data_IF_466834777086
#
_entry.id   IF_466834777086
#
_cell.length_a   1.000
_cell.length_b   1.000
_cell.length_c   1.000
_cell.angle_alpha   90.00
_cell.angle_beta   90.00
_cell.angle_gamma   90.00
#
_symmetry.space_group_name_H-M   'P 1'
#
loop_
_entity.id
_entity.type
_entity.pdbx_description
1 polymer ?
#
# COMPACT_ATOMS: atom_id res chain seq x y z
N UNK A 1 -39.04 -47.78 -14.01
CA UNK A 1 -39.40 -46.21 -13.48
C UNK A 1 -38.27 -45.97 -12.37
N UNK A 2 -38.22 -46.60 -10.92
CA UNK A 2 -36.70 -46.46 -9.87
C UNK A 2 -35.50 -46.23 -10.53
N UNK A 3 -35.07 -46.75 -11.67
CA UNK A 3 -33.70 -47.20 -11.84
C UNK A 3 -33.51 -45.75 -12.44
N UNK A 4 -34.19 -45.39 -13.22
CA UNK A 4 -33.93 -44.07 -14.45
C UNK A 4 -33.96 -42.30 -13.78
N UNK A 5 -34.50 -43.07 -12.41
CA UNK A 5 -34.42 -41.71 -11.26
C UNK A 5 -33.32 -41.24 -10.77
N UNK A 6 -32.73 -42.54 -9.83
CA UNK A 6 -31.63 -42.36 -9.73
C UNK A 6 -30.37 -41.63 -10.72
N UNK A 7 -30.15 -42.58 -11.78
CA UNK A 7 -29.36 -42.09 -12.79
C UNK A 7 -29.41 -40.76 -13.37
N UNK A 8 -30.68 -40.07 -13.35
CA UNK A 8 -30.66 -38.13 -13.12
C UNK A 8 -30.21 -37.67 -12.07
N UNK A 9 -30.38 -38.43 -11.21
CA UNK A 9 -29.99 -37.29 -10.18
C UNK A 9 -28.42 -37.58 -9.99
N UNK A 10 -27.97 -38.45 -10.39
CA UNK A 10 -26.54 -38.83 -10.79
C UNK A 10 -26.08 -37.56 -11.60
N UNK A 11 -26.68 -37.46 -12.72
CA UNK A 11 -26.16 -36.57 -13.74
C UNK A 11 -26.12 -34.93 -13.20
N UNK A 12 -27.13 -34.83 -12.33
CA UNK A 12 -27.15 -33.35 -11.72
C UNK A 12 -25.88 -33.16 -10.81
N UNK A 13 -25.50 -34.24 -9.95
CA UNK A 13 -24.64 -33.48 -9.02
C UNK A 13 -22.87 -33.67 -9.30
N UNK A 14 -22.43 -34.17 -11.15
CA UNK A 14 -21.52 -33.85 -11.87
C UNK A 14 -21.16 -32.39 -12.13
N UNK A 15 -22.43 -31.20 -11.65
CA UNK A 15 -22.37 -30.48 -12.77
C UNK A 15 -21.66 -29.00 -11.54
N UNK A 16 -21.62 -29.07 -10.26
CA UNK A 16 -21.57 -28.31 -9.27
C UNK A 16 -20.36 -28.66 -8.41
N UNK A 17 -19.40 -29.18 -8.92
CA UNK A 17 -17.81 -29.17 -8.04
C UNK A 17 -17.40 -27.78 -8.49
N UNK A 18 -17.40 -26.60 -7.56
CA UNK A 18 -16.42 -25.78 -7.65
C UNK A 18 -14.80 -26.38 -7.97
N UNK A 19 -14.63 -25.88 -9.74
CA UNK A 19 -13.11 -26.22 -9.81
C UNK A 19 -12.29 -25.35 -8.67
N UNK A 20 -11.66 -26.12 -7.38
CA UNK A 20 -10.78 -25.50 -6.75
C UNK A 20 -9.61 -25.12 -7.95
N UNK A 21 -9.36 -23.51 -8.24
CA UNK A 21 -8.46 -22.90 -8.75
C UNK A 21 -7.19 -23.39 -8.20
N UNK A 22 -5.89 -23.69 -8.72
CA UNK A 22 -5.05 -24.32 -8.14
C UNK A 22 -4.54 -22.45 -7.53
N UNK A 23 -4.18 -22.58 -6.55
CA UNK A 23 -3.27 -21.21 -5.96
C UNK A 23 -1.86 -21.46 -6.74
N UNK A 24 -1.31 -20.97 -7.85
CA UNK A 24 -0.40 -21.28 -8.61
C UNK A 24 0.78 -20.60 -7.72
N UNK A 25 2.02 -21.09 -7.63
CA UNK A 25 3.08 -20.99 -6.74
C UNK A 25 3.61 -19.75 -7.47
N UNK A 26 3.25 -18.40 -7.29
CA UNK A 26 3.28 -17.02 -7.77
C UNK A 26 4.82 -16.97 -8.30
N UNK A 27 4.73 -16.68 -9.77
CA UNK A 27 6.20 -16.98 -10.07
C UNK A 27 6.59 -15.29 -10.37
N UNK A 28 7.55 -15.24 -9.77
CA UNK A 28 8.69 -13.78 -9.44
C UNK A 28 9.40 -13.34 -11.33
N UNK A 29 9.67 -12.65 -11.04
CA UNK A 29 10.05 -11.46 -12.42
C UNK A 29 10.95 -10.91 -11.85
N UNK A 30 12.53 -11.02 -13.00
CA UNK A 30 13.73 -10.46 -12.85
C UNK A 30 13.84 -9.18 -13.81
N UNK A 31 14.03 -8.23 -13.42
CA UNK A 31 14.30 -7.48 -14.54
C UNK A 31 15.72 -6.81 -13.57
N UNK A 32 16.29 -6.03 -14.67
CA UNK A 32 17.48 -4.76 -14.29
C UNK A 32 17.18 -3.84 -14.58
N UNK A 33 17.09 -2.86 -13.47
CA UNK A 33 17.30 -1.34 -13.48
C UNK A 33 18.14 -0.54 -14.27
N UNK A 34 17.23 0.44 -14.80
CA UNK A 34 18.19 1.51 -15.64
C UNK A 34 19.54 2.01 -15.08
N UNK A 35 19.62 1.68 -14.12
CA UNK A 35 20.50 1.84 -13.07
C UNK A 35 21.67 0.69 -12.58
N UNK A 36 21.27 -0.43 -13.15
CA UNK A 36 22.24 -1.56 -13.20
C UNK A 36 21.87 -2.44 -12.38
N UNK A 37 21.08 -2.16 -11.45
CA UNK A 37 20.31 -3.05 -9.80
C UNK A 37 19.62 -4.31 -10.64
N UNK A 38 20.11 -5.50 -10.12
CA UNK A 38 18.80 -6.29 -9.88
C UNK A 38 17.76 -6.18 -9.19
N UNK A 39 16.63 -6.48 -10.16
CA UNK A 39 15.25 -6.51 -9.36
C UNK A 39 14.55 -7.63 -9.41
N UNK A 40 14.09 -7.94 -8.42
CA UNK A 40 12.96 -9.36 -8.28
C UNK A 40 11.58 -9.00 -7.47
N UNK A 41 10.73 -9.41 -8.70
CA UNK A 41 9.25 -8.92 -8.11
C UNK A 41 8.16 -10.46 -8.09
N UNK A 42 8.22 -10.59 -6.26
CA UNK A 42 7.34 -12.06 -5.78
C UNK A 42 5.63 -11.14 -5.74
N UNK A 43 4.26 -11.65 -6.75
CA UNK A 43 3.37 -11.25 -6.15
C UNK A 43 2.58 -12.62 -5.19
N UNK A 44 2.12 -11.73 -4.43
CA UNK A 44 1.64 -12.43 -2.90
C UNK A 44 0.41 -12.88 -3.96
N UNK A 45 0.35 -14.60 -4.06
CA UNK A 45 -1.13 -14.99 -4.67
C UNK A 45 -2.53 -14.40 -3.88
N UNK A 46 -3.64 -13.95 -3.99
CA UNK A 46 -5.15 -13.65 -3.48
C UNK A 46 -5.77 -14.06 -4.30
N UNK A 47 -6.61 -14.27 -3.44
CA UNK A 47 -8.00 -14.10 -4.32
C UNK A 47 -8.49 -13.80 -5.43
N UNK A 48 -9.41 -13.89 -6.32
CA UNK A 48 -10.35 -13.19 -7.23
C UNK A 48 -11.24 -12.06 -6.36
N UNK A 49 -10.48 -10.54 -6.82
CA UNK A 49 -11.44 -9.47 -6.46
C UNK A 49 -12.28 -8.87 -6.89
N UNK A 50 -13.15 -8.23 -6.29
CA UNK A 50 -14.51 -7.55 -7.60
C UNK A 50 -14.03 -6.46 -8.28
N UNK A 51 -14.36 -6.64 -9.50
CA UNK A 51 -13.51 -5.37 -10.55
C UNK A 51 -12.41 -4.71 -10.47
N UNK A 52 -11.63 -6.06 -9.94
CA UNK A 52 -9.82 -5.90 -10.07
C UNK A 52 -9.70 -4.57 -9.16
N UNK A 53 -10.11 -4.27 -8.21
CA UNK A 53 -10.37 -3.36 -6.73
C UNK A 53 -9.92 -4.00 -5.38
N UNK A 54 -8.42 -5.20 -5.70
CA UNK A 54 -7.63 -5.75 -4.89
C UNK A 54 -6.70 -5.29 -4.19
N UNK A 55 -6.32 -5.20 -3.14
CA UNK A 55 -4.66 -4.78 -2.64
C UNK A 55 -3.56 -5.35 -3.53
N UNK A 56 -3.02 -5.01 -4.09
CA UNK A 56 -1.72 -5.63 -5.10
C UNK A 56 -0.55 -5.36 -4.10
N UNK A 57 -0.25 -6.49 -3.12
CA UNK A 57 0.75 -6.68 -3.10
C UNK A 57 2.00 -7.88 -3.11
N UNK A 58 2.97 -7.43 -3.78
CA UNK A 58 4.48 -7.76 -3.65
C UNK A 58 5.43 -7.95 -2.99
N UNK A 59 6.60 -9.06 -2.52
CA UNK A 59 7.49 -9.25 -1.95
C UNK A 59 8.92 -8.29 -3.09
N UNK A 60 9.69 -7.55 -3.33
CA UNK A 60 10.45 -7.39 -4.25
C UNK A 60 11.67 -7.25 -3.49
N UNK A 61 12.77 -7.25 -4.38
CA UNK A 61 14.21 -7.45 -4.04
C UNK A 61 14.72 -6.24 -4.77
N UNK A 62 15.69 -5.71 -4.30
CA UNK A 62 16.25 -4.37 -5.04
C UNK A 62 17.50 -4.93 -4.55
N UNK A 63 18.71 -5.04 -5.25
CA UNK A 63 20.26 -5.09 -5.14
C UNK A 63 20.90 -3.84 -5.07
N UNK A 64 22.03 -4.20 -3.52
CA UNK A 64 22.42 -2.77 -3.22
C UNK A 64 21.97 -2.24 -2.13
N UNK A 65 20.13 -2.68 -1.80
CA UNK A 65 19.42 -1.95 -0.75
C UNK A 65 19.84 -3.17 0.57
N UNK A 66 20.70 -2.14 2.04
CA UNK A 66 20.88 -2.96 2.88
C UNK A 66 19.63 -3.41 3.71
N UNK A 67 18.74 -2.41 3.66
CA UNK A 67 17.64 -2.91 4.87
C UNK A 67 16.41 -3.03 4.18
N UNK A 68 15.53 -3.57 4.61
CA UNK A 68 14.02 -4.05 4.16
C UNK A 68 13.34 -4.90 5.24
N UNK A 69 11.68 -4.81 5.24
CA UNK A 69 11.44 -5.07 6.18
C UNK A 69 11.04 -6.77 5.98
N UNK A 70 10.91 -7.45 5.33
CA UNK A 70 11.65 -9.00 5.11
C UNK A 70 12.83 -9.43 5.01
N UNK A 71 13.92 -8.77 5.02
CA UNK A 71 15.36 -8.73 5.07
C UNK A 71 16.21 -7.72 4.31
N UNK A 72 17.39 -8.12 4.40
CA UNK A 72 18.32 -7.18 3.48
C UNK A 72 17.99 -7.13 2.17
N UNK A 73 17.71 -6.37 1.36
CA UNK A 73 17.85 -6.16 -0.18
C UNK A 73 15.94 -6.35 -0.38
N UNK A 74 15.41 -7.02 0.37
CA UNK A 74 13.80 -7.44 0.23
C UNK A 74 12.43 -6.45 0.99
N UNK A 75 11.40 -6.24 0.14
CA UNK A 75 10.67 -4.99 0.66
C UNK A 75 9.46 -5.34 0.49
N UNK A 76 8.44 -5.06 0.88
CA UNK A 76 6.72 -5.08 0.98
C UNK A 76 6.42 -4.38 -0.24
N UNK A 77 5.63 -4.07 -1.34
CA UNK A 77 4.97 -3.01 -2.30
C UNK A 77 3.90 -3.32 -1.87
N UNK A 78 2.99 -2.56 -2.04
CA UNK A 78 1.66 -2.25 -2.22
C UNK A 78 1.21 -1.83 -0.62
N UNK A 79 2.16 -1.79 0.50
CA UNK A 79 2.05 -1.20 1.91
C UNK A 79 2.62 0.09 1.61
N UNK A 80 1.88 0.73 1.73
CA UNK A 80 1.70 2.05 1.97
C UNK A 80 1.45 3.03 3.40
N UNK A 81 2.30 4.00 3.82
CA UNK A 81 2.23 4.72 5.20
C UNK A 81 2.47 5.64 5.14
N UNK A 82 2.35 7.08 6.28
CA UNK A 82 2.34 8.35 6.88
C UNK A 82 3.47 7.63 7.38
N UNK A 83 4.57 8.62 7.83
CA UNK A 83 5.77 7.96 8.76
C UNK A 83 6.21 9.55 9.07
N UNK A 84 6.54 10.03 10.51
CA UNK A 84 7.37 10.50 10.71
C UNK A 84 8.78 10.60 10.03
N UNK A 85 9.51 12.22 9.50
CA UNK A 85 10.77 12.02 9.19
C UNK A 85 11.35 13.36 10.17
N UNK A 86 12.80 13.31 9.56
CA UNK A 86 13.59 14.12 9.95
C UNK A 86 13.53 15.93 9.37
N UNK A 87 13.80 16.38 10.34
CA UNK A 87 13.78 18.47 9.49
C UNK A 87 15.35 18.47 9.02
N UNK A 88 14.62 18.96 7.31
CA UNK A 88 15.98 19.70 6.93
C UNK A 88 16.51 20.84 6.58
N UNK A 89 17.35 21.14 6.59
CA UNK A 89 18.17 22.68 6.48
C UNK A 89 17.56 23.46 5.52
N UNK A 90 17.68 22.88 4.26
CA UNK A 90 17.09 23.67 3.20
C UNK A 90 15.26 24.03 3.07
N UNK A 91 14.42 23.36 3.94
CA UNK A 91 13.18 23.59 3.79
C UNK A 91 12.47 23.91 5.52
N UNK A 92 13.14 23.64 6.47
CA UNK A 92 13.07 23.14 7.75
C UNK A 92 13.79 25.12 8.37
N UNK A 93 14.98 25.21 7.75
CA UNK A 93 16.25 25.95 8.54
C UNK A 93 16.71 25.46 9.66
N UNK A 94 16.35 23.94 9.54
CA UNK A 94 17.14 23.34 10.91
C UNK A 94 17.03 21.95 10.26
N UNK A 95 17.93 21.59 11.30
CA UNK A 95 18.58 19.50 10.94
C UNK A 95 18.15 19.00 12.48
N UNK A 96 17.28 18.36 12.50
CA UNK A 96 16.60 17.92 13.46
C UNK A 96 16.12 16.13 13.26
N UNK A 97 16.67 15.34 14.23
CA UNK A 97 16.01 13.76 14.28
C UNK A 97 14.62 13.93 14.72
N UNK A 98 13.97 12.56 14.46
CA UNK A 98 12.70 12.64 15.26
C UNK A 98 12.45 12.45 16.59
N UNK A 99 11.58 13.12 17.08
CA UNK A 99 11.53 13.32 18.69
C UNK A 99 9.75 12.58 19.29
N UNK A 100 9.39 12.52 18.64
CA UNK A 100 7.34 12.10 18.27
C UNK A 100 7.15 13.41 18.93
N UNK A 101 7.59 14.83 18.31
CA UNK A 101 6.80 16.09 18.92
C UNK A 101 6.00 16.69 17.33
N UNK A 102 5.41 17.49 17.90
CA UNK A 102 4.82 18.20 16.90
C UNK A 102 5.28 18.97 15.87
N UNK A 103 6.77 18.98 16.12
CA UNK A 103 7.86 19.77 15.33
C UNK A 103 8.22 19.02 14.41
N UNK A 104 8.09 17.40 14.19
CA UNK A 104 8.64 16.47 13.56
C UNK A 104 8.12 16.42 11.68
N UNK A 105 8.40 15.96 10.93
CA UNK A 105 8.10 16.03 9.79
C UNK A 105 7.23 15.01 9.17
N UNK A 106 6.43 14.93 8.07
CA UNK A 106 5.53 14.05 7.90
C UNK A 106 6.02 13.72 6.21
N UNK A 107 6.33 12.19 6.13
CA UNK A 107 6.43 11.75 4.31
C UNK A 107 5.09 10.51 4.45
N UNK A 108 4.53 10.65 2.74
CA UNK A 108 4.11 9.01 2.64
C UNK A 108 4.55 8.89 1.24
N UNK A 109 4.83 7.52 1.92
CA UNK A 109 5.62 6.26 0.75
C UNK A 109 7.45 6.86 0.99
N UNK A 110 7.75 7.76 1.90
CA UNK A 110 8.81 8.36 2.13
C UNK A 110 9.18 9.75 1.18
N UNK A 111 8.12 10.35 1.04
CA UNK A 111 7.99 11.89 0.26
C UNK A 111 7.37 12.35 1.28
N UNK A 112 8.39 13.52 1.15
CA UNK A 112 8.14 14.73 2.53
C UNK A 112 6.65 15.18 2.07
N UNK A 113 5.61 15.29 3.00
CA UNK A 113 4.09 16.25 3.06
C UNK A 113 5.01 17.52 3.45
N UNK A 114 4.20 18.72 2.68
CA UNK A 114 3.90 20.21 2.78
C UNK A 114 2.85 20.38 2.89
N UNK A 115 2.67 21.10 4.11
CA UNK A 115 1.07 21.86 4.63
C UNK A 115 1.25 22.84 3.07
N UNK A 116 -0.51 23.10 2.71
CA UNK A 116 -0.67 24.07 1.71
C UNK A 116 -1.82 24.46 2.23
N UNK A 117 -2.46 24.28 3.70
CA UNK A 117 -3.64 25.12 4.11
C UNK A 117 -3.68 24.17 5.50
N UNK A 118 -3.55 25.24 6.15
CA UNK A 118 -4.05 25.27 7.41
C UNK A 118 -2.51 25.36 8.42
N UNK A 119 -2.49 24.33 9.78
CA UNK A 119 -0.93 24.28 10.18
C UNK A 119 -0.24 22.66 10.40
N UNK A 120 0.45 22.84 10.41
CA UNK A 120 1.44 21.65 10.47
C UNK A 120 0.74 20.48 11.61
N UNK A 121 0.23 19.04 11.70
CA UNK A 121 -0.26 18.91 12.20
C UNK A 121 -1.22 19.19 13.03
N UNK A 122 -2.39 20.07 12.54
CA UNK A 122 -3.53 20.46 12.85
C UNK A 122 -4.66 19.78 12.51
N UNK A 123 -5.75 19.72 13.09
CA UNK A 123 -6.92 19.28 12.49
C UNK A 123 -7.68 20.29 11.11
N UNK A 124 -7.80 19.25 9.88
CA UNK A 124 -8.66 19.94 8.91
C UNK A 124 -7.48 20.43 8.09
N UNK A 125 -6.16 20.65 9.21
CA UNK A 125 -4.63 20.80 7.60
C UNK A 125 -4.76 19.91 6.06
N UNK A 126 -4.42 20.47 5.31
CA UNK A 126 -4.40 20.24 4.33
C UNK A 126 -2.66 19.78 3.53
N UNK A 127 -2.08 19.05 2.97
CA UNK A 127 -1.29 18.19 2.79
C UNK A 127 -1.05 18.18 1.16
N UNK A 128 0.64 18.39 0.91
CA UNK A 128 0.65 17.66 -0.84
C UNK A 128 2.23 17.03 -0.74
N UNK A 129 2.41 16.60 -1.08
CA UNK A 129 3.69 15.82 -1.53
C UNK A 129 4.65 16.49 -2.06
N UNK A 130 6.11 16.64 -1.55
CA UNK A 130 6.97 17.37 -2.13
C UNK A 130 7.57 17.48 -3.96
N UNK A 131 7.55 16.60 -4.36
CA UNK A 131 7.51 16.06 -5.53
C UNK A 131 5.71 16.04 -5.61
N UNK A 132 5.18 16.81 -6.82
CA UNK A 132 3.87 16.97 -6.97
C UNK A 132 3.43 15.30 -7.06
N UNK A 133 2.23 15.09 -6.76
CA UNK A 133 1.71 14.02 -6.58
C UNK A 133 0.16 13.89 -7.03
N UNK A 134 -0.52 15.21 -7.23
CA UNK A 134 -2.06 15.12 -7.39
C UNK A 134 -2.60 14.82 -5.79
N UNK A 135 -2.29 13.99 -5.45
CA UNK A 135 -3.09 13.33 -4.34
C UNK A 135 -3.58 14.66 -3.25
N UNK A 136 -4.44 14.36 -2.80
CA UNK A 136 -5.20 15.56 -1.41
C UNK A 136 -5.16 14.98 -0.50
N UNK A 137 -4.43 15.05 0.89
CA UNK A 137 -3.97 14.40 1.92
C UNK A 137 -4.15 15.26 3.30
N UNK A 138 -5.33 15.16 3.75
CA UNK A 138 -6.27 15.80 4.75
C UNK A 138 -6.00 15.25 6.09
N UNK A 139 -5.40 15.90 7.27
CA UNK A 139 -5.33 15.42 8.83
C UNK A 139 -6.97 15.29 9.45
N UNK A 140 -7.49 14.56 9.79
CA UNK A 140 -8.66 14.41 10.59
C UNK A 140 -8.52 14.11 11.73
N UNK A 141 -9.24 14.05 13.55
CA UNK A 141 -9.72 13.14 13.66
C UNK A 141 -10.97 12.31 14.04
N UNK A 142 -10.76 11.27 14.75
CA UNK A 142 -11.48 9.87 15.27
C UNK A 142 -11.52 10.02 16.67
N UNK A 143 -12.31 10.72 17.61
CA UNK A 143 -12.78 10.77 18.75
C UNK A 143 -11.46 11.06 19.03
N UNK A 144 -10.53 10.54 20.11
CA UNK A 144 -8.75 10.89 20.60
C UNK A 144 -7.82 10.77 19.45
N UNK A 145 -7.91 9.70 18.51
CA UNK A 145 -7.39 9.80 17.65
C UNK A 145 -7.07 10.28 16.78
N UNK A 146 -6.06 10.70 15.86
CA UNK A 146 -5.75 11.13 14.62
C UNK A 146 -5.75 10.21 13.57
N UNK A 147 -5.97 10.35 12.66
CA UNK A 147 -5.62 9.86 10.99
C UNK A 147 -5.61 10.49 9.87
N UNK A 148 -4.92 10.27 8.77
CA UNK A 148 -4.92 10.89 7.74
C UNK A 148 -6.09 10.11 6.14
N UNK A 149 -6.38 11.31 5.44
CA UNK A 149 -7.33 10.39 4.21
C UNK A 149 -6.31 10.83 3.34
N UNK A 150 -6.15 10.24 2.46
CA UNK A 150 -5.55 10.67 0.81
C UNK A 150 -6.55 10.17 -0.16
N UNK A 151 -6.40 11.02 -0.87
CA UNK A 151 -8.04 11.12 -1.81
C UNK A 151 -7.09 10.99 -3.30
N UNK A 152 -7.47 10.18 -4.06
CA UNK A 152 -6.63 10.53 -5.13
C UNK A 152 -7.52 10.97 -6.51
N UNK A 153 -7.00 11.85 -7.30
CA UNK A 153 -7.73 12.24 -8.68
C UNK A 153 -9.05 11.47 -9.49
N UNK A 154 -8.94 10.25 -8.94
CA UNK A 154 -9.85 9.41 -9.54
C UNK A 154 -10.81 9.09 -8.35
N UNK A 155 -10.96 10.02 -7.25
CA UNK A 155 -11.88 10.00 -6.33
C UNK A 155 -11.88 8.74 -5.24
N UNK A 156 -10.82 7.69 -5.59
CA UNK A 156 -10.09 6.66 -4.88
C UNK A 156 -9.60 7.08 -3.08
N UNK A 157 -9.60 6.60 -2.38
CA UNK A 157 -9.80 7.36 -0.89
C UNK A 157 -9.12 6.06 0.11
N UNK A 158 -7.67 6.31 0.61
CA UNK A 158 -7.32 5.57 1.95
C UNK A 158 -6.81 6.42 3.03
N UNK A 159 -7.19 5.59 4.13
CA UNK A 159 -7.47 5.85 5.54
C UNK A 159 -6.12 5.52 5.85
N UNK A 160 -5.28 5.98 6.56
CA UNK A 160 -3.75 6.11 7.34
C UNK A 160 -4.04 6.49 8.85
N UNK A 161 -3.78 5.33 10.12
CA UNK A 161 -3.94 5.79 11.70
C UNK A 161 -5.35 5.70 11.70
N UNK A 162 -6.48 4.79 11.07
CA UNK A 162 -7.72 5.13 11.49
C UNK A 162 -7.63 3.73 11.89
N UNK A 163 -7.66 3.14 13.49
CA UNK A 163 -7.97 2.09 14.27
C UNK A 163 -9.52 2.33 15.05
#
# INVERSE_FOLDING_TARGET
MRKLLHFAMLLWYYTAFPQQQPFHDTQGKLEISNTGAATYTLPIARPPSLKNTGPLINIVYQSGLFTGIVGQGWNIQGISAISRIPSRIDLDGQRQGIRFTNDDKLALNGQRLLVVSGEYWHIGSVYQTEIQSNLKIELQRSGFGLYFIVTAPDGSRSWYGNY
#
